data_IF_736014350617
#
_entry.id   IF_736014350617
#
_cell.length_a   1.000
_cell.length_b   1.000
_cell.length_c   1.000
_cell.angle_alpha   90.00
_cell.angle_beta   90.00
_cell.angle_gamma   90.00
#
_symmetry.space_group_name_H-M   'P 1'
#
loop_
_entity.id
_entity.type
_entity.pdbx_description
1 polymer ?
#
# COMPACT_ATOMS: atom_id res chain seq x y z
N UNK A 1 -21.80 -7.15 8.87
CA UNK A 1 -21.86 -6.92 7.12
C UNK A 1 -21.20 -7.94 6.26
N UNK A 2 -21.39 -8.62 5.28
CA UNK A 2 -21.11 -9.70 4.75
C UNK A 2 -20.30 -9.11 4.03
N UNK A 3 -18.98 -9.58 3.62
CA UNK A 3 -17.81 -9.38 3.00
C UNK A 3 -18.11 -8.89 1.71
N UNK A 4 -16.87 -8.20 1.12
CA UNK A 4 -17.44 -8.10 -0.39
C UNK A 4 -17.28 -9.16 -1.19
N UNK A 5 -16.40 -10.14 -0.90
CA UNK A 5 -16.67 -11.21 -1.57
C UNK A 5 -18.12 -12.25 -1.99
N UNK A 6 -18.35 -12.19 -0.30
CA UNK A 6 -20.12 -13.02 -0.28
C UNK A 6 -21.19 -12.01 -0.97
N UNK A 7 -20.54 -10.84 -0.77
CA UNK A 7 -21.90 -10.18 -2.02
C UNK A 7 -21.72 -10.05 -3.65
N UNK A 8 -20.35 -10.27 -4.09
CA UNK A 8 -20.27 -10.67 -5.41
C UNK A 8 -20.96 -12.54 -5.61
N UNK A 9 -20.67 -13.02 -4.65
CA UNK A 9 -21.26 -14.58 -4.55
C UNK A 9 -22.60 -14.56 -4.66
N UNK A 10 -23.57 -13.71 -4.42
CA UNK A 10 -24.52 -13.61 -4.23
C UNK A 10 -25.39 -13.03 -5.32
N UNK A 11 -24.43 -12.98 -6.51
CA UNK A 11 -25.19 -12.14 -7.70
C UNK A 11 -25.40 -13.35 -8.79
N UNK A 12 -26.31 -13.00 -9.25
CA UNK A 12 -26.61 -14.12 -10.53
C UNK A 12 -25.46 -13.57 -11.74
N UNK A 13 -24.23 -13.55 -12.07
CA UNK A 13 -23.34 -13.85 -12.69
C UNK A 13 -22.54 -14.73 -13.05
N UNK A 14 -22.11 -14.80 -14.40
CA UNK A 14 -21.49 -16.12 -15.13
C UNK A 14 -20.03 -16.61 -13.97
N UNK A 15 -19.92 -17.17 -13.79
CA UNK A 15 -18.67 -17.31 -13.08
C UNK A 15 -17.41 -16.98 -13.53
N UNK A 16 -17.35 -17.25 -14.62
CA UNK A 16 -16.22 -16.41 -15.48
C UNK A 16 -15.78 -15.10 -14.63
N UNK A 17 -16.85 -14.24 -14.94
CA UNK A 17 -16.69 -13.12 -14.28
C UNK A 17 -16.59 -12.64 -12.52
N UNK A 18 -17.20 -13.83 -11.84
CA UNK A 18 -16.77 -13.86 -10.55
C UNK A 18 -15.51 -13.94 -10.50
N UNK A 19 -14.89 -14.51 -11.62
CA UNK A 19 -13.29 -15.22 -11.09
C UNK A 19 -12.42 -13.60 -10.95
N UNK A 20 -12.54 -13.29 -12.60
CA UNK A 20 -11.99 -11.98 -12.53
C UNK A 20 -12.34 -10.83 -11.59
N UNK A 21 -13.76 -11.08 -11.16
CA UNK A 21 -13.79 -9.69 -10.07
C UNK A 21 -13.24 -10.54 -8.67
N UNK A 22 -13.15 -11.37 -8.64
CA UNK A 22 -12.18 -12.07 -7.25
C UNK A 22 -10.89 -11.87 -7.44
N UNK A 23 -10.38 -12.17 -8.31
CA UNK A 23 -8.76 -11.79 -8.56
C UNK A 23 -8.33 -9.65 -8.51
N UNK A 24 -9.15 -9.24 -8.89
CA UNK A 24 -9.29 -7.81 -8.83
C UNK A 24 -9.44 -7.27 -7.27
N UNK A 25 -10.18 -7.65 -6.60
CA UNK A 25 -10.34 -8.10 -4.92
C UNK A 25 -8.88 -8.42 -4.38
N UNK A 26 -8.44 -9.81 -4.54
CA UNK A 26 -7.49 -10.33 -4.42
C UNK A 26 -6.13 -9.25 -4.35
N UNK A 27 -5.98 -8.80 -5.66
CA UNK A 27 -4.78 -7.90 -5.90
C UNK A 27 -5.15 -6.30 -5.43
N UNK A 28 -6.02 -5.65 -5.20
CA UNK A 28 -6.13 -4.72 -4.13
C UNK A 28 -6.27 -5.08 -2.70
N UNK A 29 -6.15 -6.04 -2.09
CA UNK A 29 -5.88 -6.18 -0.94
C UNK A 29 -4.55 -6.34 -0.57
N UNK A 30 -3.89 -6.89 -1.60
CA UNK A 30 -2.02 -6.71 -1.58
C UNK A 30 -1.86 -5.51 -1.55
N UNK A 31 -2.30 -4.59 -2.92
CA UNK A 31 -1.56 -3.29 -2.80
C UNK A 31 -1.92 -2.18 -1.50
N UNK A 32 -3.35 -2.72 -0.89
CA UNK A 32 -3.64 -1.52 0.22
C UNK A 32 -2.66 -2.18 1.05
N UNK A 33 -2.28 -3.04 1.41
CA UNK A 33 -1.45 -4.28 2.73
C UNK A 33 -0.33 -3.52 2.17
N UNK A 34 0.49 -3.51 1.36
CA UNK A 34 1.60 -2.36 0.75
C UNK A 34 1.79 -1.27 1.26
N UNK A 35 0.78 -0.63 0.62
CA UNK A 35 0.32 1.05 1.60
C UNK A 35 0.19 1.19 2.79
N UNK A 36 0.11 0.52 3.69
CA UNK A 36 -0.54 0.34 4.95
C UNK A 36 1.34 0.06 5.58
N UNK A 37 1.69 -1.03 5.13
CA UNK A 37 3.35 -1.28 5.28
C UNK A 37 4.05 0.02 5.35
N UNK A 38 3.98 0.33 4.22
CA UNK A 38 4.78 1.75 3.77
C UNK A 38 4.29 2.76 4.77
N UNK A 39 3.07 3.25 5.10
CA UNK A 39 2.10 4.39 6.18
C UNK A 39 3.66 4.25 7.62
N UNK A 40 3.37 2.66 8.11
CA UNK A 40 3.93 2.54 8.87
C UNK A 40 5.11 2.55 9.35
N UNK A 41 6.11 2.12 8.39
CA UNK A 41 7.64 2.41 8.00
C UNK A 41 8.21 4.00 7.93
N UNK A 42 6.92 4.84 7.63
CA UNK A 42 7.20 6.34 7.67
C UNK A 42 7.38 6.83 8.85
N UNK A 43 6.11 6.21 9.83
CA UNK A 43 5.95 6.68 10.45
C UNK A 43 7.32 6.15 11.77
N UNK A 44 7.58 5.15 11.58
CA UNK A 44 9.03 4.16 12.29
C UNK A 44 10.17 5.28 11.58
N UNK A 45 10.29 5.72 10.79
CA UNK A 45 11.50 6.70 10.01
C UNK A 45 11.02 7.55 10.68
N UNK A 46 10.18 8.08 10.79
CA UNK A 46 10.01 9.69 11.30
C UNK A 46 10.35 9.73 12.76
N UNK A 47 10.12 8.82 13.47
CA UNK A 47 10.05 8.79 15.34
C UNK A 47 11.38 8.77 15.10
N UNK A 48 12.29 7.58 14.67
CA UNK A 48 13.57 7.52 14.54
C UNK A 48 14.68 8.88 14.42
N UNK A 49 13.98 9.30 13.07
CA UNK A 49 14.54 10.88 12.88
C UNK A 49 14.51 11.75 13.86
N UNK A 50 13.67 11.87 14.42
CA UNK A 50 13.02 12.74 15.64
C UNK A 50 13.91 12.67 16.89
N UNK A 51 14.02 10.93 17.07
CA UNK A 51 14.99 10.54 18.16
C UNK A 51 16.33 11.67 17.96
N UNK A 52 16.94 11.15 16.65
CA UNK A 52 18.66 11.59 16.02
C UNK A 52 18.77 13.22 16.43
N UNK A 53 17.17 13.98 16.06
CA UNK A 53 17.19 15.27 15.86
C UNK A 53 17.22 16.17 17.22
N UNK A 54 16.68 15.31 18.17
CA UNK A 54 16.69 15.78 19.42
C UNK A 54 17.94 15.68 20.13
N UNK A 55 18.41 14.49 19.75
CA UNK A 55 19.71 13.83 20.63
C UNK A 55 21.22 14.98 19.60
N UNK A 56 21.11 15.31 18.68
CA UNK A 56 21.91 16.21 17.66
C UNK A 56 21.78 17.45 18.64
N UNK A 57 20.58 17.95 18.57
CA UNK A 57 20.20 19.47 19.51
C UNK A 57 20.94 19.44 21.04
N UNK A 58 20.72 17.88 21.89
CA UNK A 58 21.42 18.06 23.13
C UNK A 58 22.86 17.78 22.92
N UNK A 59 23.30 17.59 21.84
CA UNK A 59 24.92 17.21 21.61
C UNK A 59 25.31 18.78 21.21
N UNK A 60 24.41 19.45 20.53
CA UNK A 60 25.06 21.28 20.10
C UNK A 60 25.10 22.00 21.29
N UNK A 61 24.56 21.52 22.38
CA UNK A 61 24.03 22.66 23.31
C UNK A 61 25.68 22.31 24.19
N UNK A 62 26.01 21.10 24.18
CA UNK A 62 27.02 20.67 25.13
C UNK A 62 28.35 21.10 24.96
N UNK A 63 28.85 21.24 23.47
CA UNK A 63 29.92 20.98 22.95
C UNK A 63 30.39 21.80 21.34
N UNK A 64 31.01 22.30 21.24
CA UNK A 64 31.67 23.12 19.80
C UNK A 64 31.83 21.98 19.00
N UNK A 65 30.90 20.48 18.75
CA UNK A 65 30.99 19.27 17.86
C UNK A 65 31.18 19.56 17.20
N UNK A 66 32.38 18.84 16.35
CA UNK A 66 33.24 18.67 14.96
C UNK A 66 32.35 16.81 14.87
N UNK A 67 32.03 16.97 13.52
CA UNK A 67 31.34 15.68 12.69
C UNK A 67 32.19 14.49 13.12
N UNK A 68 33.45 14.72 13.23
CA UNK A 68 34.44 13.39 13.49
C UNK A 68 33.82 12.81 15.20
N UNK A 69 33.47 13.69 16.15
CA UNK A 69 33.06 13.54 17.23
C UNK A 69 31.97 13.11 17.41
N UNK A 70 31.16 13.55 16.71
CA UNK A 70 29.57 12.71 16.37
C UNK A 70 29.82 11.19 15.91
N UNK A 71 30.73 11.09 14.89
CA UNK A 71 30.06 9.49 14.74
C UNK A 71 31.31 8.44 15.73
N UNK A 72 32.69 9.26 16.39
CA UNK A 72 32.66 8.03 17.40
C UNK A 72 32.32 8.39 18.77
N UNK A 73 30.91 9.34 19.02
CA UNK A 73 30.17 8.82 20.05
C UNK A 73 28.86 7.73 19.81
N UNK A 74 28.58 8.24 18.43
CA UNK A 74 27.64 7.22 17.93
C UNK A 74 28.59 5.51 17.97
N UNK A 75 29.51 5.07 17.49
CA UNK A 75 30.13 4.32 17.73
C UNK A 75 30.34 3.60 19.01
N UNK A 76 30.45 4.40 20.00
CA UNK A 76 31.01 3.97 21.07
C UNK A 76 30.12 3.63 22.14
N UNK A 77 28.40 4.18 21.86
CA UNK A 77 27.47 3.47 22.55
C UNK A 77 26.79 2.35 21.82
N UNK A 78 26.91 1.56 22.30
CA UNK A 78 25.90 0.28 21.66
C UNK A 78 24.25 0.58 21.38
N UNK A 79 23.96 1.46 22.64
CA UNK A 79 22.44 1.62 22.21
C UNK A 79 22.49 2.55 21.06
N UNK A 80 23.51 3.54 21.01
CA UNK A 80 23.33 4.44 19.18
C UNK A 80 23.58 3.82 18.33
N UNK A 81 24.93 2.82 18.29
CA UNK A 81 24.68 1.92 17.01
C UNK A 81 23.65 1.28 16.39
N UNK A 82 22.90 0.35 17.59
CA UNK A 82 21.73 -0.42 17.76
C UNK A 82 20.75 0.58 16.74
N UNK A 83 20.34 1.96 17.73
CA UNK A 83 19.33 2.44 16.44
C UNK A 83 19.70 3.20 15.41
N UNK A 84 21.29 2.91 14.85
CA UNK A 84 21.24 3.48 13.60
C UNK A 84 21.62 2.16 12.68
N UNK A 85 21.63 1.11 13.26
CA UNK A 85 21.28 -0.01 12.21
C UNK A 85 19.63 -0.44 12.26
N UNK A 86 19.16 -0.01 12.93
CA UNK A 86 17.43 -0.53 12.93
C UNK A 86 17.28 1.06 11.98
N UNK A 87 17.61 2.16 11.78
CA UNK A 87 17.45 2.79 10.95
C UNK A 87 17.76 2.86 9.76
N UNK A 88 18.95 2.23 9.41
CA UNK A 88 18.99 1.93 8.27
C UNK A 88 18.67 0.51 7.31
N UNK A 89 18.65 -0.47 8.35
CA UNK A 89 17.64 -1.59 7.84
C UNK A 89 16.33 -1.19 7.53
N UNK A 90 15.47 0.06 8.39
CA UNK A 90 14.22 0.37 8.40
C UNK A 90 14.21 0.68 6.93
N UNK A 91 15.35 1.64 6.46
CA UNK A 91 15.06 2.84 5.55
C UNK A 91 14.97 2.02 4.40
N UNK A 92 16.53 0.77 4.25
CA UNK A 92 16.74 -0.23 3.16
C UNK A 92 14.89 -1.13 3.05
N UNK A 93 14.49 -1.00 3.92
CA UNK A 93 13.26 -2.02 3.53
C UNK A 93 11.99 -1.32 3.26
N UNK A 94 12.00 -0.02 3.37
CA UNK A 94 11.05 1.13 2.81
C UNK A 94 11.30 1.01 1.52
N UNK A 95 12.50 1.33 1.69
CA UNK A 95 12.75 1.23 -0.52
C UNK A 95 12.29 -0.04 -1.27
N UNK A 96 12.94 -1.00 -0.62
CA UNK A 96 12.14 -2.60 -1.10
C UNK A 96 10.71 -2.54 -1.24
N UNK A 97 9.88 -2.21 -0.11
CA UNK A 97 8.12 -2.00 -0.17
C UNK A 97 8.09 -1.04 -0.83
N UNK A 98 8.63 0.31 -0.97
CA UNK A 98 8.38 0.83 -2.27
C UNK A 98 7.96 0.67 -3.90
N UNK A 99 9.23 -0.44 -4.07
CA UNK A 99 9.54 -1.14 -5.19
C UNK A 99 8.41 -1.77 -5.49
N UNK A 100 7.93 -3.01 -4.82
CA UNK A 100 7.27 -4.39 -4.77
C UNK A 100 5.53 -3.32 -4.77
N UNK A 101 5.14 -2.13 -3.57
CA UNK A 101 3.88 -1.39 -3.78
C UNK A 101 3.87 -1.16 -5.32
N UNK A 102 4.85 -0.33 -6.04
CA UNK A 102 4.79 0.12 -7.29
C UNK A 102 4.20 -1.25 -8.74
N UNK A 103 4.97 -2.49 -8.15
CA UNK A 103 4.71 -3.63 -9.02
C UNK A 103 3.36 -4.20 -8.97
N UNK A 104 3.10 -4.63 -7.85
CA UNK A 104 1.82 -5.00 -7.55
C UNK A 104 0.66 -3.80 -8.03
N UNK A 105 0.95 -2.47 -7.48
CA UNK A 105 -0.05 -1.10 -7.84
C UNK A 105 -0.14 -1.45 -9.57
N UNK A 106 0.92 -2.00 -10.20
CA UNK A 106 0.67 -1.41 -11.59
C UNK A 106 -0.18 -3.07 -12.05
N UNK A 107 -0.03 -4.21 -12.13
CA UNK A 107 -0.15 -5.32 -12.18
C UNK A 107 -1.81 -5.04 -11.30
N UNK A 108 -1.94 -4.73 -10.70
CA UNK A 108 -3.75 -4.62 -10.15
C UNK A 108 -4.38 -3.21 -11.04
N UNK A 109 -3.62 -2.08 -11.68
CA UNK A 109 -4.02 -1.09 -12.69
C UNK A 109 -4.32 -1.94 -14.36
N UNK A 110 -3.42 -2.72 -14.37
CA UNK A 110 -3.37 -3.92 -15.59
C UNK A 110 -5.00 -5.15 -16.01
N UNK A 111 -4.75 -5.66 -14.32
CA UNK A 111 -5.59 -6.41 -14.47
C UNK A 111 -7.21 -5.78 -14.54
N UNK A 112 -7.53 -4.43 -13.26
CA UNK A 112 -8.39 -3.58 -13.53
C UNK A 112 -9.30 -2.97 -14.84
N UNK A 113 -7.82 -2.33 -15.92
CA UNK A 113 -8.31 -2.54 -17.06
C UNK A 113 -8.74 -3.13 -18.00
N UNK A 114 -8.22 -4.49 -17.57
CA UNK A 114 -8.62 -5.87 -18.57
C UNK A 114 -10.15 -6.08 -18.12
N UNK A 115 -10.59 -6.20 -16.57
CA UNK A 115 -11.53 -6.26 -16.09
C UNK A 115 -12.57 -5.00 -16.83
N UNK A 116 -12.30 -3.96 -16.34
CA UNK A 116 -13.13 -3.52 -16.94
C UNK A 116 -13.63 -3.23 -18.80
N UNK A 117 -12.74 -3.89 -19.14
CA UNK A 117 -12.95 -4.36 -21.12
C UNK A 117 -13.59 -5.20 -20.99
N UNK A 118 -13.53 -6.52 -20.22
CA UNK A 118 -14.62 -8.01 -20.11
C UNK A 118 -15.28 -7.73 -19.75
N UNK A 119 -15.68 -7.06 -18.83
CA UNK A 119 -17.50 -6.82 -18.29
C UNK A 119 -18.10 -5.69 -19.07
N UNK A 120 -17.02 -4.87 -20.12
CA UNK A 120 -18.09 -4.43 -20.74
C UNK A 120 -18.14 -4.89 -22.12
N UNK A 121 -17.30 -5.43 -22.87
CA UNK A 121 -17.82 -6.70 -23.94
C UNK A 121 -19.04 -7.67 -23.89
N UNK A 122 -18.86 -8.08 -22.30
CA UNK A 122 -20.32 -9.07 -21.69
C UNK A 122 -21.60 -8.37 -21.49
N UNK A 123 -21.47 -6.47 -21.15
CA UNK A 123 -22.37 -6.70 -20.72
C UNK A 123 -23.65 -4.88 -21.18
N UNK A 124 -22.89 -5.44 -23.18
CA UNK A 124 -23.53 -4.75 -23.82
C UNK A 124 -25.11 -5.25 -24.32
N UNK A 125 -25.89 -3.89 -23.39
CA UNK A 125 -27.29 -3.32 -24.01
C UNK A 125 -28.19 -4.37 -23.14
N UNK A 126 -29.15 -4.10 -21.92
CA UNK A 126 -30.14 -4.53 -21.33
C UNK A 126 -30.27 -4.57 -19.88
N UNK A 127 -30.59 -5.32 -19.32
CA UNK A 127 -30.81 -5.92 -17.70
C UNK A 127 -29.35 -5.77 -17.14
N UNK A 128 -28.43 -5.78 -18.13
CA UNK A 128 -26.87 -6.36 -17.15
C UNK A 128 -26.17 -4.38 -17.21
N UNK A 129 -27.58 -3.73 -17.45
CA UNK A 129 -26.58 -2.25 -16.43
C UNK A 129 -27.26 -2.11 -15.34
N UNK A 130 -28.45 -2.63 -15.22
CA UNK A 130 -28.32 -2.47 -13.56
C UNK A 130 -27.90 -3.36 -12.34
N UNK A 131 -27.39 -4.42 -13.18
CA UNK A 131 -26.39 -5.60 -12.54
C UNK A 131 -25.10 -5.00 -12.65
N UNK A 132 -24.55 -4.49 -13.46
CA UNK A 132 -23.22 -3.63 -13.41
C UNK A 132 -23.05 -2.50 -12.24
N UNK A 133 -24.24 -1.54 -12.32
CA UNK A 133 -24.07 -0.67 -11.22
C UNK A 133 -23.76 -1.12 -9.29
N UNK A 134 -24.49 -2.12 -9.99
CA UNK A 134 -24.61 -3.24 -8.45
C UNK A 134 -23.24 -3.24 -8.15
N UNK A 135 -22.81 -4.14 -8.87
CA UNK A 135 -21.56 -4.58 -8.94
C UNK A 135 -20.15 -3.28 -8.83
N UNK A 136 -20.56 -2.07 -9.22
CA UNK A 136 -19.74 -1.02 -8.94
C UNK A 136 -20.07 -0.79 -7.98
N UNK A 137 -20.92 -0.55 -7.34
CA UNK A 137 -21.25 -0.18 -5.89
C UNK A 137 -20.78 -0.96 -4.78
N UNK A 138 -21.20 -2.20 -4.95
CA UNK A 138 -20.17 -3.64 -3.80
C UNK A 138 -18.75 -3.19 -4.22
N UNK A 139 -18.02 -2.72 -5.30
CA UNK A 139 -16.33 -2.59 -5.46
C UNK A 139 -15.99 -1.21 -4.78
N UNK A 140 -16.97 -0.41 -4.87
CA UNK A 140 -16.36 0.89 -4.81
C UNK A 140 -16.63 0.89 -3.45
N UNK A 141 -17.24 0.65 -2.46
CA UNK A 141 -17.12 0.24 -0.76
C UNK A 141 -15.49 -0.11 -0.75
N UNK A 142 -15.01 -1.21 -1.26
CA UNK A 142 -13.55 -1.99 -1.33
C UNK A 142 -12.77 -0.96 -1.80
N UNK A 143 -13.54 0.90 -2.30
CA UNK A 143 -12.21 1.26 -3.06
C UNK A 143 -11.78 0.92 -4.64
N UNK A 144 -12.80 -0.15 -5.20
CA UNK A 144 -12.10 -0.59 -6.27
C UNK A 144 -12.96 -0.01 -7.07
N UNK A 145 -12.96 1.66 -8.12
CA UNK A 145 -13.55 1.57 -8.71
C UNK A 145 -13.49 1.84 -10.03
N UNK A 146 -14.55 0.61 -10.73
CA UNK A 146 -14.90 0.48 -12.06
C UNK A 146 -15.53 1.39 -12.69
N UNK A 147 -14.85 2.63 -12.94
CA UNK A 147 -15.67 3.49 -13.95
C UNK A 147 -15.54 3.17 -15.41
N UNK A 148 -17.13 2.66 -15.79
CA UNK A 148 -16.97 2.28 -17.35
C UNK A 148 -17.19 3.77 -17.85
N UNK A 149 -15.91 3.89 -18.44
CA UNK A 149 -16.25 5.38 -19.54
C UNK A 149 -16.92 4.87 -20.87
N UNK A 150 -18.24 5.61 -20.64
CA UNK A 150 -19.06 5.14 -22.43
C UNK A 150 -18.08 5.63 -23.26
#
# INVERSE_FOLDING_TARGET
MPSIREQIEALPIAEDAKGVIHEVIKRKGKVDGLKRMQILLAIINSGVAIIILVWLYKLSLVSNVNVFELISYLGSSTASTFFLLVAISSFIYSGHVTKEHKKEKQKYDDLRREAITYLRARWDIGEGSLLRDRISSILDQGGINLIFYS
#
